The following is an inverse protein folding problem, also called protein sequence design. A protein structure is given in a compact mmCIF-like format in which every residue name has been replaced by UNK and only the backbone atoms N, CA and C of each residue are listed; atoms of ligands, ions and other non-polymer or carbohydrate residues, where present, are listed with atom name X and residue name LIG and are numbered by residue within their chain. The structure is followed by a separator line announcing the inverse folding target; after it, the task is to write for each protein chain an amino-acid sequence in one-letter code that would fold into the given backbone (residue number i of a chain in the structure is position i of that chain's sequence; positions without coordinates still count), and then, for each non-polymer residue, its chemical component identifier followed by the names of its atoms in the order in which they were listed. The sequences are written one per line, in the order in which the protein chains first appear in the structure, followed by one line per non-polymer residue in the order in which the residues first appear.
data_IF_072741676523
#
_entry.id   IF_072741676523
#
_cell.length_a   1.000
_cell.length_b   1.000
_cell.length_c   1.000
_cell.angle_alpha   90.00
_cell.angle_beta   90.00
_cell.angle_gamma   90.00
#
_symmetry.space_group_name_H-M   'P 1'
#
loop_
_entity.id
_entity.type
_entity.pdbx_description
1 polymer ?
#
# COMPACT_ATOMS: atom_id res chain seq x y z
N UNK A 1 -17.48 0.04 -7.61
CA UNK A 1 -17.06 -1.00 -6.54
C UNK A 1 -18.32 -0.65 -5.75
N UNK A 2 -18.96 0.49 -5.40
CA UNK A 2 -20.39 0.41 -4.57
C UNK A 2 -21.21 0.04 -5.68
N UNK A 3 -21.31 -0.04 -6.84
CA UNK A 3 -22.04 0.58 -7.86
C UNK A 3 -22.01 -1.58 -8.36
N UNK A 4 -21.25 -2.44 -7.80
CA UNK A 4 -21.53 -3.52 -7.91
C UNK A 4 -21.18 -4.39 -6.79
N UNK A 5 -21.18 -3.63 -5.42
CA UNK A 5 -21.59 -4.80 -4.40
C UNK A 5 -20.26 -5.25 -3.60
N UNK A 6 -19.46 -5.00 -4.77
CA UNK A 6 -18.09 -6.04 -4.09
C UNK A 6 -17.22 -5.26 -3.51
N UNK A 7 -16.42 -5.43 -2.56
CA UNK A 7 -15.63 -4.33 -1.44
C UNK A 7 -14.16 -4.87 -3.01
N UNK A 8 -13.31 -3.30 -2.87
CA UNK A 8 -11.88 -3.74 -3.73
C UNK A 8 -11.01 -3.29 -2.51
N UNK A 9 -11.38 -2.57 -1.26
CA UNK A 9 -10.15 -2.14 -0.31
C UNK A 9 -10.79 -2.16 1.04
N UNK A 10 -10.09 -2.58 2.32
CA UNK A 10 -11.01 -2.78 3.50
C UNK A 10 -11.75 -1.27 3.69
N UNK A 11 -11.47 0.00 3.34
CA UNK A 11 -12.21 0.97 3.65
C UNK A 11 -13.67 0.77 3.30
N UNK A 12 -13.74 0.33 1.56
CA UNK A 12 -14.85 -0.09 0.96
C UNK A 12 -15.52 -0.86 1.56
N UNK A 13 -14.97 -2.14 2.01
CA UNK A 13 -15.67 -3.66 3.16
C UNK A 13 -16.52 -2.52 4.01
N UNK A 14 -15.49 -1.66 5.20
CA UNK A 14 -16.17 -1.05 6.49
C UNK A 14 -17.48 0.07 5.52
N UNK A 15 -17.11 0.72 4.70
CA UNK A 15 -18.14 1.66 4.00
C UNK A 15 -19.64 0.61 3.52
N UNK A 16 -19.02 -0.34 3.23
CA UNK A 16 -20.40 -1.45 2.72
C UNK A 16 -20.89 -2.20 3.76
N UNK A 17 -20.58 -2.22 4.88
CA UNK A 17 -20.81 -2.94 6.18
C UNK A 17 -21.98 -1.62 7.05
N UNK A 18 -21.04 -0.67 6.67
CA UNK A 18 -22.23 0.95 7.12
C UNK A 18 -23.63 0.91 6.44
N UNK A 19 -23.48 0.67 4.79
CA UNK A 19 -24.87 0.41 4.30
C UNK A 19 -25.55 -0.26 4.47
N UNK A 20 -24.91 -1.47 4.77
CA UNK A 20 -25.87 -2.73 5.28
C UNK A 20 -26.81 -2.65 6.80
N UNK A 21 -25.82 -1.23 7.59
CA UNK A 21 -26.57 -1.26 8.81
C UNK A 21 -27.48 0.12 8.89
N UNK A 22 -27.79 0.68 7.17
CA UNK A 22 -28.47 1.33 7.38
C UNK A 22 -29.55 1.24 6.15
N UNK A 23 -29.24 -0.43 6.33
CA UNK A 23 -30.88 -1.20 5.59
C UNK A 23 -30.18 -0.68 3.69
N UNK A 24 -29.38 -0.15 3.15
CA UNK A 24 -29.18 0.45 1.94
C UNK A 24 -28.37 -0.99 1.02
N UNK A 25 -29.04 -1.79 0.82
CA UNK A 25 -28.29 -2.85 -0.53
C UNK A 25 -27.12 -2.02 -1.63
N UNK A 26 -26.40 -2.45 -1.67
CA UNK A 26 -25.08 -1.56 -2.40
C UNK A 26 -25.11 -2.58 -3.87
N UNK A 27 -25.00 -1.86 -5.04
CA UNK A 27 -25.32 -2.05 -6.30
C UNK A 27 -26.23 -1.48 -7.40
N UNK A 28 -26.05 -2.34 -8.24
CA UNK A 28 -26.95 -1.00 -9.81
C UNK A 28 -28.60 -0.51 -8.95
N UNK A 29 -28.99 -1.44 -8.19
CA UNK A 29 -30.58 -1.34 -7.83
C UNK A 29 -30.22 0.09 -6.63
N UNK A 30 -29.25 0.11 -6.11
CA UNK A 30 -29.29 1.31 -4.89
C UNK A 30 -29.06 2.57 -6.52
N UNK A 31 -28.66 2.70 -6.91
CA UNK A 31 -29.29 4.01 -8.20
C UNK A 31 -30.54 3.82 -8.59
N UNK A 32 -31.15 2.91 -8.30
CA UNK A 32 -32.46 3.52 -9.05
C UNK A 32 -33.13 3.46 -8.23
N UNK A 33 -33.13 2.87 -6.72
CA UNK A 33 -34.37 3.26 -5.97
C UNK A 33 -33.92 4.44 -4.41
N UNK A 34 -32.81 4.19 -4.79
CA UNK A 34 -32.00 5.89 -3.79
C UNK A 34 -31.15 6.83 -4.18
N UNK A 35 -31.66 7.37 -5.17
CA UNK A 35 -31.41 7.97 -6.10
C UNK A 35 -30.80 9.38 -5.37
N UNK A 36 -31.36 10.24 -4.50
CA UNK A 36 -30.82 11.25 -3.49
C UNK A 36 -29.55 10.85 -2.66
N UNK A 37 -29.48 9.35 -1.87
CA UNK A 37 -28.78 9.51 -1.55
C UNK A 37 -27.26 9.36 -1.99
N UNK A 38 -27.37 8.61 -3.50
CA UNK A 38 -25.92 8.34 -4.30
C UNK A 38 -25.68 9.30 -4.41
N UNK A 39 -26.37 10.73 -5.30
CA UNK A 39 -26.12 11.67 -5.54
C UNK A 39 -25.30 12.91 -4.25
N UNK A 40 -25.82 12.48 -3.50
CA UNK A 40 -25.02 13.12 -2.14
C UNK A 40 -24.38 12.61 -1.80
N UNK A 41 -23.96 11.16 -1.97
CA UNK A 41 -22.55 10.78 -1.23
C UNK A 41 -21.27 11.05 -2.33
N UNK A 42 -21.67 10.87 -3.70
CA UNK A 42 -20.71 11.38 -5.02
C UNK A 42 -21.06 12.85 -4.70
N UNK A 43 -21.52 13.83 -3.76
CA UNK A 43 -21.58 15.39 -3.92
C UNK A 43 -20.44 15.76 -2.93
N UNK A 44 -20.78 14.44 -1.49
CA UNK A 44 -20.11 14.89 -0.57
C UNK A 44 -18.31 13.99 -0.64
N UNK A 45 -18.22 12.96 -1.56
CA UNK A 45 -16.41 13.01 -1.73
C UNK A 45 -16.22 14.37 -2.94
N UNK A 46 -16.89 14.81 -3.36
CA UNK A 46 -16.16 15.95 -3.96
C UNK A 46 -15.69 17.44 -2.86
N UNK A 47 -16.96 17.35 -2.23
CA UNK A 47 -16.67 18.48 -1.03
C UNK A 47 -16.01 18.36 -0.27
N UNK A 48 -15.58 16.86 0.23
CA UNK A 48 -14.45 16.17 1.43
C UNK A 48 -13.30 16.25 0.47
N UNK A 49 -12.88 15.95 -0.61
CA UNK A 49 -11.88 16.44 -1.65
C UNK A 49 -11.61 17.46 -1.40
N UNK A 50 -11.89 18.68 -1.65
CA UNK A 50 -12.08 19.79 -1.68
C UNK A 50 -11.30 20.41 -0.11
N UNK A 51 -12.19 20.06 0.89
CA UNK A 51 -12.04 20.19 2.61
C UNK A 51 -10.96 19.55 2.55
N UNK A 52 -10.41 18.49 2.51
CA UNK A 52 -9.23 17.65 2.38
C UNK A 52 -7.70 18.49 2.10
N UNK A 53 -8.51 18.67 0.67
CA UNK A 53 -6.91 20.03 -0.07
C UNK A 53 -6.78 21.18 1.61
N UNK A 54 -7.72 21.21 2.05
CA UNK A 54 -7.34 22.89 2.47
C UNK A 54 -6.72 22.69 4.08
N UNK A 55 -7.83 21.61 4.37
CA UNK A 55 -6.77 20.78 5.87
C UNK A 55 -5.02 20.19 5.75
N UNK A 56 -5.09 19.53 4.58
CA UNK A 56 -3.73 19.47 4.60
C UNK A 56 -2.64 20.31 4.06
N UNK A 57 -2.76 21.48 3.60
CA UNK A 57 -2.08 22.71 3.30
C UNK A 57 -2.23 23.41 4.95
N UNK A 58 -3.55 23.28 5.57
CA UNK A 58 -3.30 24.30 6.45
C UNK A 58 -2.54 23.56 8.03
N UNK A 59 -2.66 21.71 8.06
CA UNK A 59 -1.65 21.31 8.71
C UNK A 59 -0.54 21.25 8.02
N UNK A 60 -0.16 20.92 7.49
CA UNK A 60 1.32 20.89 6.88
C UNK A 60 2.71 21.66 7.19
N UNK A 61 2.15 23.37 7.58
CA UNK A 61 3.47 23.87 8.63
C UNK A 61 2.85 23.10 9.83
N UNK A 62 2.03 22.57 10.59
CA UNK A 62 2.21 22.35 11.89
C UNK A 62 3.06 20.97 12.21
N UNK A 63 3.01 19.50 10.91
CA UNK A 63 3.75 18.80 11.00
C UNK A 63 4.93 18.89 10.47
N UNK A 64 5.26 19.91 9.61
CA UNK A 64 6.84 20.56 9.28
C UNK A 64 7.10 21.13 10.79
N UNK A 65 6.68 21.81 11.47
CA UNK A 65 7.10 22.15 13.00
C UNK A 65 7.94 21.33 13.89
N UNK A 66 7.18 19.56 13.75
CA UNK A 66 7.67 18.51 14.39
C UNK A 66 9.19 18.62 13.57
N UNK A 67 9.45 17.89 12.64
CA UNK A 67 11.05 18.22 12.48
C UNK A 67 12.14 18.91 12.99
N UNK A 68 11.32 20.04 13.28
CA UNK A 68 12.32 21.22 14.61
C UNK A 68 12.90 20.71 15.63
N UNK A 69 12.12 19.33 16.11
CA UNK A 69 12.59 18.71 17.60
C UNK A 69 13.55 17.54 17.47
N UNK A 70 14.52 17.80 18.49
CA UNK A 70 15.87 16.84 18.26
C UNK A 70 15.11 15.62 18.70
N UNK A 71 16.09 15.13 17.72
CA UNK A 71 15.68 12.97 17.43
C UNK A 71 15.90 12.97 18.47
N UNK A 72 16.88 13.20 19.54
CA UNK A 72 16.71 12.60 20.99
C UNK A 72 15.50 12.47 21.92
N UNK A 73 14.90 13.52 21.73
CA UNK A 73 13.24 13.38 22.31
C UNK A 73 12.44 12.54 21.09
N UNK A 74 12.33 13.05 20.06
CA UNK A 74 10.99 12.45 18.67
C UNK A 74 11.51 10.92 18.92
N UNK A 75 12.93 10.25 18.74
CA UNK A 75 13.00 8.94 19.31
C UNK A 75 12.27 7.98 20.25
N UNK A 76 12.11 8.65 21.33
CA UNK A 76 11.31 7.65 22.39
C UNK A 76 10.24 7.98 22.24
N UNK A 77 9.88 9.06 21.90
CA UNK A 77 8.15 9.25 21.54
C UNK A 77 7.51 8.08 21.11
N UNK A 78 8.01 8.25 19.90
CA UNK A 78 7.91 7.56 19.03
C UNK A 78 7.86 5.96 19.19
N UNK A 79 8.22 5.13 19.90
CA UNK A 79 8.66 4.38 20.58
C UNK A 79 7.39 4.05 21.20
N UNK A 80 7.16 4.72 22.48
CA UNK A 80 6.00 4.84 23.48
C UNK A 80 4.66 4.41 22.50
N UNK A 81 4.90 5.40 21.62
CA UNK A 81 3.45 5.88 20.73
C UNK A 81 2.95 4.56 19.92
N UNK A 82 4.10 4.15 19.43
CA UNK A 82 3.98 2.67 18.71
C UNK A 82 3.90 1.30 19.67
N UNK A 83 4.62 1.62 20.76
CA UNK A 83 4.49 0.53 21.69
C UNK A 83 2.65 0.60 22.24
N UNK A 84 2.17 1.17 22.35
CA UNK A 84 1.01 1.50 22.90
C UNK A 84 -0.09 1.19 21.26
N UNK A 85 0.53 1.72 20.46
CA UNK A 85 -0.60 1.22 18.80
C UNK A 85 -0.39 -0.29 18.67
N UNK A 86 0.66 -0.61 18.76
CA UNK A 86 1.02 -2.39 19.00
C UNK A 86 0.27 -3.10 19.96
N UNK A 87 0.09 -2.53 21.23
CA UNK A 87 -0.44 -3.61 22.26
C UNK A 87 -2.03 -3.00 21.97
N UNK A 88 -2.19 -1.77 21.55
CA UNK A 88 -3.98 -1.54 21.46
C UNK A 88 -4.96 -2.46 20.47
N UNK A 89 -4.21 -2.80 19.65
CA UNK A 89 -4.93 -3.87 18.70
C UNK A 89 -5.65 -5.16 19.16
N UNK A 90 -4.41 -6.06 19.76
CA UNK A 90 -4.78 -7.42 20.21
C UNK A 90 -4.73 -7.06 21.65
N UNK A 91 -4.10 -6.67 22.31
CA UNK A 91 -3.54 -6.73 23.74
C UNK A 91 -2.89 -7.82 24.50
N UNK A 92 -2.15 -8.05 23.75
CA UNK A 92 -0.92 -8.77 23.59
C UNK A 92 0.65 -8.48 23.78
N UNK A 93 1.41 -8.88 24.92
CA UNK A 93 2.60 -8.77 24.55
C UNK A 93 3.74 -8.83 23.39
N UNK A 94 3.21 -10.15 22.64
CA UNK A 94 3.89 -10.85 21.46
C UNK A 94 3.88 -10.11 20.70
N UNK A 95 2.65 -8.81 20.94
CA UNK A 95 2.72 -7.86 19.51
C UNK A 95 3.83 -6.51 19.44
N UNK A 96 3.66 -6.18 21.01
CA UNK A 96 5.25 -5.83 21.33
C UNK A 96 7.16 -6.47 21.44
N UNK A 97 6.90 -7.10 21.18
CA UNK A 97 8.21 -7.95 20.61
C UNK A 97 8.47 -7.83 19.19
N UNK A 98 7.48 -8.34 18.23
CA UNK A 98 7.28 -8.28 17.24
C UNK A 98 7.50 -6.73 16.83
N UNK A 99 6.60 -5.98 16.76
CA UNK A 99 6.99 -4.20 16.63
C UNK A 99 8.99 -3.71 16.89
N UNK A 100 9.25 -4.33 18.16
CA UNK A 100 10.44 -4.15 18.49
C UNK A 100 11.31 -5.45 17.53
N UNK A 101 11.29 -6.19 17.37
CA UNK A 101 12.01 -7.15 16.40
C UNK A 101 12.15 -6.69 15.31
N UNK A 102 10.81 -6.24 14.00
CA UNK A 102 10.65 -5.28 13.08
C UNK A 102 11.46 -3.96 13.18
N UNK A 103 11.02 -3.00 14.00
CA UNK A 103 12.04 -1.95 14.10
C UNK A 103 13.93 -2.41 13.69
N UNK A 104 14.05 -3.41 14.87
CA UNK A 104 15.52 -3.85 14.66
C UNK A 104 16.15 -3.92 12.87
N UNK A 105 14.98 -4.81 12.26
CA UNK A 105 15.13 -5.00 10.94
C UNK A 105 15.03 -3.97 10.21
N UNK A 106 14.08 -3.53 10.10
CA UNK A 106 14.30 -2.01 9.64
C UNK A 106 15.17 -0.91 10.00
N UNK A 107 16.37 -0.86 11.22
CA UNK A 107 17.18 -0.15 11.19
C UNK A 107 18.22 -1.27 10.30
N UNK A 108 18.41 -2.20 10.51
CA UNK A 108 19.46 -3.20 9.27
C UNK A 108 18.93 -2.20 7.78
N UNK A 109 18.14 -2.28 7.32
CA UNK A 109 17.27 -2.29 6.03
C UNK A 109 18.15 -0.68 6.10
N UNK A 110 17.85 -0.15 6.52
CA UNK A 110 18.33 1.22 6.48
C UNK A 110 20.05 1.53 6.55
N UNK A 111 20.75 0.78 7.31
CA UNK A 111 22.00 0.64 7.32
C UNK A 111 23.06 -0.47 6.10
N UNK A 112 21.75 -1.26 4.96
CA UNK A 112 22.38 -1.26 4.02
C UNK A 112 21.48 -1.10 2.87
N UNK A 113 21.54 0.64 3.24
CA UNK A 113 20.40 1.50 2.08
C UNK A 113 19.64 1.25 0.62
N UNK A 114 18.68 -0.24 1.81
CA UNK A 114 17.57 -0.49 1.10
C UNK A 114 16.38 0.85 1.18
N UNK A 115 15.89 1.29 -0.02
CA UNK A 115 14.85 2.40 0.53
C UNK A 115 13.76 1.54 1.03
N UNK A 116 13.30 1.88 2.45
CA UNK A 116 12.31 1.97 3.11
C UNK A 116 10.71 1.88 2.68
N UNK A 117 10.62 3.25 2.40
CA UNK A 117 9.75 3.39 1.72
C UNK A 117 8.74 2.69 0.80
N UNK A 118 9.59 2.18 -0.30
CA UNK A 118 8.75 1.41 -0.82
C UNK A 118 8.68 -0.25 -0.06
N UNK A 119 9.53 -0.91 0.68
CA UNK A 119 9.06 -1.61 1.38
C UNK A 119 7.99 -1.57 2.35
N UNK A 120 7.59 -0.76 3.26
CA UNK A 120 6.40 -0.70 4.19
C UNK A 120 5.45 -0.31 2.86
N UNK A 121 5.39 -0.27 1.80
CA UNK A 121 4.19 0.26 0.62
C UNK A 121 4.21 -1.58 0.23
N UNK A 122 4.79 -2.18 -0.05
CA UNK A 122 5.16 -3.56 -0.34
C UNK A 122 4.70 -4.07 0.39
N UNK A 123 4.77 -3.82 2.49
CA UNK A 123 4.20 -4.56 2.64
C UNK A 123 2.40 -4.63 3.22
N UNK A 124 2.54 -3.27 2.84
CA UNK A 124 0.84 -2.85 2.99
C UNK A 124 0.23 -3.34 2.00
N UNK A 125 0.57 -2.78 0.55
CA UNK A 125 -0.09 -3.75 -0.29
C UNK A 125 -0.31 -4.88 -0.69
N UNK A 126 0.87 -5.80 -0.32
CA UNK A 126 1.15 -7.17 0.03
C UNK A 126 0.19 -7.77 0.50
N UNK A 127 -0.47 -7.73 1.72
CA UNK A 127 -2.00 -8.09 2.29
C UNK A 127 -3.14 -8.14 1.02
N UNK A 128 -3.20 -6.96 0.63
CA UNK A 128 -4.52 -6.63 -0.25
C UNK A 128 -4.14 -7.42 -1.38
N UNK A 129 -3.13 -7.52 -1.72
CA UNK A 129 -2.78 -8.69 -3.17
C UNK A 129 -3.17 -10.05 -3.00
N UNK A 130 -2.28 -10.54 -1.61
CA UNK A 130 -2.94 -12.10 -1.56
C UNK A 130 -4.09 -12.28 -1.52
N UNK A 131 -4.62 -11.49 -0.48
CA UNK A 131 -6.67 -11.21 -0.39
C UNK A 131 -6.93 -11.45 -1.87
N UNK A 132 -7.05 -9.97 -2.67
CA UNK A 132 -7.40 -10.53 -4.38
C UNK A 132 -7.01 -11.50 -5.14
N UNK A 133 -5.71 -12.10 -4.55
CA UNK A 133 -5.07 -13.55 -5.84
C UNK A 133 -5.97 -14.34 -4.77
N UNK A 134 -6.21 -14.70 -3.46
CA UNK A 134 -7.13 -15.84 -2.84
C UNK A 134 -8.37 -15.70 -3.40
N UNK A 135 -8.70 -14.99 -3.01
CA UNK A 135 -10.34 -14.35 -3.95
C UNK A 135 -10.23 -14.91 -5.21
N UNK A 136 -9.87 -14.47 -6.26
CA UNK A 136 -9.46 -14.64 -7.40
C UNK A 136 -9.18 -16.44 -8.10
N UNK A 137 -9.09 -17.01 -7.21
CA UNK A 137 -8.49 -18.66 -6.91
C UNK A 137 -9.46 -19.28 -6.64
N UNK A 138 -10.15 -18.90 -5.55
CA UNK A 138 -11.33 -19.67 -5.20
C UNK A 138 -12.73 -19.39 -5.66
N UNK A 139 -13.07 -18.28 -6.69
CA UNK A 139 -14.30 -17.61 -7.83
C UNK A 139 -13.99 -18.87 -8.78
N UNK A 140 -12.19 -18.86 -9.14
CA UNK A 140 -12.17 -19.94 -10.18
C UNK A 140 -11.76 -21.48 -9.74
N UNK A 141 -12.34 -22.02 -8.67
CA UNK A 141 -11.90 -23.06 -8.39
C UNK A 141 -10.63 -23.78 -8.20
N UNK A 142 -9.51 -22.87 -7.95
CA UNK A 142 -8.03 -23.30 -7.64
C UNK A 142 -7.26 -23.36 -9.40
N UNK A 143 -8.14 -22.79 -10.28
CA UNK A 143 -7.31 -22.87 -11.42
C UNK A 143 -6.11 -21.56 -11.95
N UNK A 144 -5.11 -21.75 -11.31
CA UNK A 144 -4.02 -20.09 -12.13
C UNK A 144 -4.09 -20.06 -13.68
N UNK A 145 -4.94 -20.82 -14.60
CA UNK A 145 -4.81 -21.02 -15.53
C UNK A 145 -5.47 -19.64 -16.37
N UNK A 146 -6.30 -18.70 -15.34
CA UNK A 146 -7.43 -18.56 -15.91
C UNK A 146 -6.81 -16.85 -16.08
N UNK A 147 -5.81 -16.52 -15.54
CA UNK A 147 -4.92 -15.51 -15.60
C UNK A 147 -4.57 -14.96 -16.86
N UNK A 148 -4.36 -16.32 -17.65
CA UNK A 148 -3.42 -16.59 -18.81
C UNK A 148 -4.67 -16.38 -20.33
N UNK A 149 -6.25 -17.05 -19.68
CA UNK A 149 -7.01 -16.38 -20.44
C UNK A 149 -8.10 -15.65 -20.38
N UNK A 150 -7.23 -14.34 -19.74
CA UNK A 150 -8.06 -13.24 -19.32
C UNK A 150 -6.84 -12.28 -19.91
N UNK A 151 -7.06 -11.30 -21.35
CA UNK A 151 -6.02 -10.62 -21.73
C UNK A 151 -5.68 -9.45 -20.98
N UNK A 152 -6.77 -8.97 -20.29
CA UNK A 152 -6.43 -7.79 -19.26
C UNK A 152 -5.20 -8.09 -18.23
N UNK A 153 -5.51 -9.23 -17.58
CA UNK A 153 -5.10 -10.22 -16.49
C UNK A 153 -3.80 -10.26 -16.99
N UNK A 154 -3.62 -11.13 -17.99
CA UNK A 154 -2.07 -11.34 -18.31
C UNK A 154 -1.18 -9.98 -18.86
N UNK A 155 -1.75 -8.84 -19.62
CA UNK A 155 -1.00 -8.02 -19.67
C UNK A 155 -0.38 -6.99 -18.13
N UNK A 156 -1.30 -7.18 -17.35
CA UNK A 156 -1.00 -6.63 -16.09
C UNK A 156 0.64 -7.74 -15.35
N UNK A 157 -0.01 -8.93 -15.31
CA UNK A 157 0.83 -9.95 -14.90
C UNK A 157 2.02 -10.10 -15.87
N UNK A 158 2.76 -9.65 -17.09
CA UNK A 158 3.63 -9.84 -17.67
C UNK A 158 4.23 -8.33 -17.73
N UNK A 159 3.55 -7.78 -17.09
CA UNK A 159 3.84 -5.95 -17.15
C UNK A 159 4.58 -6.06 -15.72
N UNK A 160 4.11 -6.81 -14.58
CA UNK A 160 4.53 -6.76 -13.18
C UNK A 160 6.36 -7.76 -13.55
N UNK A 161 6.20 -8.99 -13.85
CA UNK A 161 7.42 -9.95 -14.79
C UNK A 161 7.68 -8.56 -15.06
N UNK A 162 8.07 -7.83 -16.17
CA UNK A 162 8.85 -7.30 -16.85
C UNK A 162 9.56 -6.26 -15.75
N UNK A 163 8.46 -5.27 -15.30
CA UNK A 163 9.47 -4.16 -13.92
C UNK A 163 9.61 -5.01 -12.79
N UNK A 164 9.59 -6.33 -12.71
CA UNK A 164 10.59 -6.84 -11.49
C UNK A 164 11.76 -7.50 -12.13
N UNK A 165 11.95 -7.31 -13.27
CA UNK A 165 13.19 -8.38 -13.81
C UNK A 165 13.64 -6.95 -13.99
N UNK A 166 13.45 -5.95 -14.45
CA UNK A 166 14.20 -4.44 -15.14
C UNK A 166 15.26 -4.26 -14.38
N UNK A 167 15.24 -3.90 -12.95
CA UNK A 167 16.38 -3.56 -12.19
C UNK A 167 17.66 -4.96 -12.22
N UNK A 168 17.40 -6.05 -12.28
CA UNK A 168 18.32 -7.33 -12.59
C UNK A 168 18.96 -7.29 -13.59
N UNK A 169 18.13 -7.03 -14.66
CA UNK A 169 18.62 -7.14 -16.01
C UNK A 169 19.25 -5.49 -16.35
N UNK A 170 18.93 -4.55 -15.62
CA UNK A 170 20.45 -3.22 -15.80
C UNK A 170 21.39 -3.55 -15.37
N UNK A 171 21.02 -4.29 -14.21
CA UNK A 171 22.13 -4.35 -13.08
C UNK A 171 23.41 -5.02 -14.08
N UNK A 172 22.85 -6.38 -14.74
CA UNK A 172 23.49 -7.20 -15.77
C UNK A 172 23.94 -6.49 -16.72
N UNK A 173 23.70 -5.90 -17.38
CA UNK A 173 23.88 -5.12 -18.55
C UNK A 173 24.93 -4.00 -18.16
N UNK A 174 24.67 -3.45 -17.01
CA UNK A 174 26.19 -2.46 -16.50
C UNK A 174 26.92 -2.49 -15.85
N UNK A 175 26.84 -4.37 -15.49
CA UNK A 175 28.61 -5.09 -15.01
C UNK A 175 29.23 -5.07 -16.25
N UNK A 176 28.05 -5.98 -17.52
CA UNK A 176 28.83 -6.35 -18.62
C UNK A 176 29.78 -4.90 -19.38
N UNK A 177 29.28 -3.70 -19.16
CA UNK A 177 29.50 -2.69 -19.51
C UNK A 177 30.58 -2.04 -19.32
N UNK A 178 30.82 -2.22 -17.78
CA UNK A 178 31.87 -1.68 -16.83
C UNK A 178 33.00 -2.41 -17.37
N UNK A 179 33.29 -3.57 -17.49
CA UNK A 179 34.38 -5.04 -17.91
C UNK A 179 34.90 -4.36 -19.21
N UNK A 180 34.61 -3.50 -20.12
CA UNK A 180 34.93 -3.38 -21.69
C UNK A 180 35.76 -2.27 -21.70
N UNK A 181 35.60 -1.34 -20.85
CA UNK A 181 36.44 0.29 -20.53
C UNK A 181 37.33 0.19 -19.90
N UNK A 182 37.90 -0.85 -19.42
CA UNK A 182 39.66 -1.13 -18.56
C UNK A 182 40.45 -2.44 -19.53
N UNK A 183 40.76 -2.20 -20.31
CA UNK A 183 41.96 -1.98 -20.42
C UNK A 183 42.84 -1.19 -21.68
N UNK A 184 44.28 -1.12 -21.19
CA UNK A 184 45.33 0.03 -22.18
C UNK A 184 45.06 0.95 -21.55
N UNK A 185 46.19 1.87 -21.20
CA UNK A 185 47.25 2.53 -21.42
C UNK A 185 48.21 2.77 -19.93
N UNK A 186 49.22 1.74 -19.91
CA UNK A 186 50.19 1.56 -19.22
C UNK A 186 50.92 1.06 -20.03
N UNK A 187 52.40 1.93 -20.35
CA UNK A 187 53.67 2.15 -21.12
C UNK A 187 53.64 2.89 -22.15
N UNK A 188 54.56 3.96 -21.76
CA UNK A 188 54.60 5.10 -22.68
C UNK A 188 55.49 6.07 -21.80
#
# INVERSE_FOLDING_TARGET
MITLGIPGSPTAAVMLAGFFIWGLNPGPLLFATNRDFVWGLIGSMYIANVIGVLLVLTLVPVFASINRIPFGILAPLIVIMSSIGAYATNNQVLDLWIMLGSGVAGYVFKKLDYPLAPLVVALVLGDMTEQALRQSLIMFQGNPAVFLGRPIAMIFLVAALALFALPAIQTFYRRRRARISQPAEVIG
#
